data_IF_610379214124
#
_entry.id   IF_610379214124
#
_cell.length_a   1.000
_cell.length_b   1.000
_cell.length_c   1.000
_cell.angle_alpha   90.00
_cell.angle_beta   90.00
_cell.angle_gamma   90.00
#
_symmetry.space_group_name_H-M   'P 1'
#
loop_
_entity.id
_entity.type
_entity.pdbx_description
1 polymer ?
#
# COMPACT_ATOMS: atom_id res chain seq x y z
N UNK A 1 -2.16 5.72 -4.88
CA UNK A 1 -1.46 4.52 -4.30
C UNK A 1 -0.40 3.68 -4.41
N UNK A 2 0.32 3.63 -5.81
CA UNK A 2 1.68 3.14 -6.47
C UNK A 2 2.40 3.81 -5.95
N UNK A 3 2.05 5.64 -6.04
CA UNK A 3 3.50 6.56 -5.45
C UNK A 3 3.87 6.29 -4.30
N UNK A 4 2.70 6.01 -3.73
CA UNK A 4 2.79 6.35 -1.95
C UNK A 4 3.28 5.20 -1.40
N UNK A 5 3.19 3.80 -1.89
CA UNK A 5 3.76 2.78 -1.71
C UNK A 5 5.37 2.85 -1.98
N UNK A 6 5.85 3.17 -3.29
CA UNK A 6 7.22 3.55 -3.73
C UNK A 6 7.90 4.44 -2.83
N UNK A 7 7.39 5.39 -2.25
CA UNK A 7 7.81 6.78 -1.20
C UNK A 7 7.90 6.21 -0.22
N UNK A 8 6.92 4.93 0.96
CA UNK A 8 7.17 4.39 1.92
C UNK A 8 8.44 3.34 1.34
N UNK A 9 8.39 2.79 0.42
CA UNK A 9 9.50 1.58 0.18
C UNK A 9 11.17 2.28 0.19
N UNK A 10 10.86 3.62 -0.41
CA UNK A 10 12.43 4.40 -0.55
C UNK A 10 12.82 4.81 0.80
N UNK A 11 12.13 5.42 1.21
CA UNK A 11 12.05 5.87 3.12
C UNK A 11 12.27 4.55 4.16
N UNK A 12 11.95 3.22 3.74
CA UNK A 12 12.41 1.99 4.70
C UNK A 12 13.21 2.15 4.14
N UNK A 13 14.10 1.68 3.03
CA UNK A 13 15.07 1.52 2.93
C UNK A 13 16.03 2.17 3.17
N UNK A 14 15.89 3.75 2.91
CA UNK A 14 16.97 4.42 3.30
C UNK A 14 17.09 4.80 5.00
N UNK A 15 15.73 4.33 5.82
CA UNK A 15 16.23 4.21 7.05
C UNK A 15 16.96 3.21 7.64
N UNK A 16 16.69 2.05 7.01
CA UNK A 16 17.17 0.90 6.97
C UNK A 16 18.95 0.67 7.02
N UNK A 17 19.16 1.32 5.92
CA UNK A 17 20.70 1.68 5.50
C UNK A 17 21.21 2.80 6.54
N UNK A 18 21.06 3.89 7.12
CA UNK A 18 20.89 4.66 8.34
C UNK A 18 21.27 3.95 9.33
N UNK A 19 20.37 2.70 9.81
CA UNK A 19 20.60 2.21 11.11
C UNK A 19 21.51 1.39 11.30
N UNK A 20 21.53 0.19 9.75
CA UNK A 20 22.83 -0.55 10.10
C UNK A 20 23.98 -0.18 9.89
N UNK A 21 24.54 1.13 9.18
CA UNK A 21 25.63 1.51 9.31
C UNK A 21 25.51 2.32 10.96
N UNK A 22 25.38 2.51 11.62
CA UNK A 22 25.02 2.57 12.61
C UNK A 22 25.53 1.61 13.67
N UNK A 23 24.52 0.77 13.73
CA UNK A 23 24.96 -0.08 14.30
C UNK A 23 26.06 -1.15 14.29
N UNK A 24 26.87 -0.93 12.86
CA UNK A 24 27.90 -1.44 12.60
C UNK A 24 29.09 -0.89 13.50
N UNK A 25 28.87 0.61 13.28
CA UNK A 25 29.64 1.76 14.62
C UNK A 25 30.16 1.08 15.56
N UNK A 26 28.98 1.34 16.22
CA UNK A 26 28.61 0.89 17.29
C UNK A 26 28.94 -0.54 17.74
N UNK A 27 28.64 -1.67 17.23
CA UNK A 27 29.47 -3.03 17.35
C UNK A 27 31.07 -2.92 17.54
N UNK A 28 31.56 -1.96 16.36
CA UNK A 28 32.61 -2.04 16.62
C UNK A 28 33.42 -1.29 17.98
N UNK A 29 32.54 -0.15 17.96
CA UNK A 29 33.01 0.70 19.25
C UNK A 29 33.01 -0.31 20.28
N UNK A 30 31.96 -0.94 20.48
CA UNK A 30 31.87 -1.98 22.20
C UNK A 30 32.95 -2.93 22.12
N UNK A 31 33.46 -3.71 20.81
CA UNK A 31 34.26 -4.58 20.76
C UNK A 31 35.44 -4.18 20.80
N UNK A 32 35.76 -2.82 20.59
CA UNK A 32 37.32 -1.96 20.68
C UNK A 32 37.39 -1.70 22.37
N UNK A 33 36.12 -1.06 23.05
CA UNK A 33 35.90 -0.62 23.98
C UNK A 33 36.38 -1.91 25.36
N UNK A 34 35.60 -2.92 24.97
CA UNK A 34 35.82 -4.13 26.11
C UNK A 34 37.26 -5.22 25.41
N UNK A 35 37.78 -5.01 24.12
CA UNK A 35 39.17 -4.91 24.50
C UNK A 35 40.26 -4.42 24.94
N UNK A 36 40.24 -3.10 24.63
CA UNK A 36 41.10 -1.92 25.49
C UNK A 36 41.17 -2.32 27.31
N UNK A 37 39.55 -2.60 27.40
CA UNK A 37 39.15 -2.19 28.65
C UNK A 37 39.67 -3.46 29.43
N UNK A 38 39.91 -4.79 28.53
CA UNK A 38 40.57 -6.12 29.06
C UNK A 38 42.07 -5.80 29.48
N UNK A 39 42.42 -5.00 28.09
CA UNK A 39 44.23 -4.58 28.34
C UNK A 39 44.63 -4.18 29.25
N UNK A 40 43.74 -2.88 29.60
CA UNK A 40 44.12 -2.11 30.23
C UNK A 40 43.96 -2.62 32.08
N UNK A 41 43.47 -3.13 31.76
CA UNK A 41 43.22 -4.16 32.89
C UNK A 41 44.00 -5.27 33.85
N UNK A 42 44.38 -5.48 32.61
CA UNK A 42 46.20 -6.58 32.54
C UNK A 42 47.60 -5.26 33.46
N UNK A 43 47.03 -4.22 32.45
CA UNK A 43 48.40 -3.16 32.47
C UNK A 43 48.23 -2.98 34.55
N UNK A 44 46.60 -2.94 34.85
CA UNK A 44 46.44 -1.97 36.04
C UNK A 44 47.11 -3.46 36.97
N UNK A 45 46.67 -4.30 36.63
CA UNK A 45 47.44 -5.70 37.40
C UNK A 45 48.70 -5.48 37.81
N UNK A 46 49.47 -5.43 37.44
CA UNK A 46 50.81 -5.37 37.13
C UNK A 46 51.62 -4.19 38.06
N UNK A 47 50.66 -2.93 37.50
CA UNK A 47 50.97 -1.49 38.40
C UNK A 47 50.34 -2.13 39.69
N UNK A 48 49.39 -2.67 40.43
CA UNK A 48 48.72 -2.69 41.80
C UNK A 48 50.19 -3.63 42.08
N UNK A 49 50.35 -4.55 41.19
CA UNK A 49 51.46 -5.39 42.13
C UNK A 49 52.99 -5.01 42.30
N UNK A 50 53.19 -3.58 41.36
CA UNK A 50 54.66 -2.72 41.63
C UNK A 50 53.93 -1.81 42.73
N UNK A 51 52.39 -1.00 43.07
CA UNK A 51 52.37 -0.30 43.90
C UNK A 51 52.26 -0.72 45.36
N UNK A 52 52.14 -2.34 45.34
CA UNK A 52 52.10 -2.97 46.80
C UNK A 52 53.31 -3.26 46.91
N UNK A 53 54.59 -3.23 46.20
CA UNK A 53 56.07 -3.48 46.53
C UNK A 53 55.86 -5.37 46.14
N UNK A 54 54.95 -5.82 45.39
CA UNK A 54 55.27 -7.23 45.36
C UNK A 54 55.81 -7.75 44.40
N UNK A 55 56.29 -6.97 43.67
CA UNK A 55 57.21 -6.59 42.25
C UNK A 55 57.68 -5.47 41.78
N UNK A 56 59.15 -5.33 41.54
CA UNK A 56 59.52 -3.91 40.99
C UNK A 56 58.95 -3.14 39.99
N UNK A 57 59.08 -1.98 39.38
CA UNK A 57 58.49 -1.25 39.13
C UNK A 57 58.80 -1.57 37.77
N UNK A 58 59.87 -1.86 37.19
CA UNK A 58 60.81 -2.01 36.02
C UNK A 58 60.12 -3.73 35.42
N UNK A 59 60.56 -4.61 36.45
CA UNK A 59 59.85 -5.69 36.14
C UNK A 59 58.05 -5.60 35.89
N UNK A 60 57.44 -5.11 36.42
CA UNK A 60 56.09 -4.80 36.61
C UNK A 60 55.61 -4.26 35.15
N UNK A 61 56.42 -3.49 34.48
CA UNK A 61 56.12 -2.55 33.35
C UNK A 61 56.84 -3.37 32.76
N UNK A 62 57.97 -4.33 32.14
CA UNK A 62 58.17 -5.26 31.66
C UNK A 62 57.38 -6.17 31.22
N UNK A 63 56.40 -7.06 32.48
CA UNK A 63 55.94 -8.34 32.45
C UNK A 63 54.21 -7.63 32.07
N UNK A 64 53.89 -6.20 31.83
CA UNK A 64 52.97 -5.41 31.24
C UNK A 64 52.86 -5.21 30.03
N UNK A 65 54.24 -4.82 29.66
CA UNK A 65 54.76 -4.89 27.89
C UNK A 65 54.42 -6.32 27.17
N UNK A 66 54.94 -7.31 27.76
CA UNK A 66 55.18 -8.32 27.16
C UNK A 66 53.47 -8.98 27.42
N UNK A 67 52.99 -8.44 28.31
CA UNK A 67 51.51 -9.41 27.73
C UNK A 67 50.69 -8.98 26.92
N UNK A 68 50.90 -7.54 26.85
CA UNK A 68 50.30 -7.06 25.72
C UNK A 68 50.86 -6.96 23.96
N UNK A 69 51.88 -7.67 24.23
CA UNK A 69 52.60 -7.40 22.83
C UNK A 69 52.33 -8.97 22.61
N UNK A 70 51.77 -9.53 22.69
CA UNK A 70 51.59 -10.83 22.37
C UNK A 70 49.82 -11.55 22.38
N UNK A 71 49.04 -10.39 22.41
CA UNK A 71 47.73 -10.16 22.98
C UNK A 71 47.52 -9.77 21.68
N UNK A 72 46.29 -10.32 21.08
CA UNK A 72 45.61 -9.85 19.85
C UNK A 72 44.03 -9.97 20.02
N UNK A 73 43.12 -9.56 19.17
CA UNK A 73 41.46 -9.68 19.16
C UNK A 73 41.20 -9.42 17.50
N UNK A 74 40.10 -9.37 17.31
CA UNK A 74 39.59 -9.33 16.20
C UNK A 74 39.62 -10.42 14.94
N UNK A 75 38.82 -9.55 13.48
CA UNK A 75 38.52 -10.56 12.42
C UNK A 75 38.32 -12.23 12.73
N UNK A 76 38.38 -12.79 11.80
CA UNK A 76 37.72 -14.23 12.10
C UNK A 76 38.23 -15.00 13.06
N UNK A 77 39.82 -14.98 13.27
CA UNK A 77 40.74 -16.31 14.33
C UNK A 77 40.65 -15.12 15.16
N UNK A 78 40.54 -14.02 15.88
CA UNK A 78 40.81 -13.20 16.96
C UNK A 78 42.55 -12.16 16.77
N UNK A 79 43.00 -12.43 15.92
CA UNK A 79 43.91 -12.40 15.51
C UNK A 79 44.88 -10.84 14.73
N UNK A 80 43.64 -10.52 14.21
CA UNK A 80 43.70 -9.14 13.57
C UNK A 80 44.40 -7.95 13.59
N UNK A 81 44.01 -7.54 15.12
CA UNK A 81 44.55 -6.62 15.78
C UNK A 81 44.82 -6.59 16.96
N UNK A 82 45.56 -5.26 17.39
CA UNK A 82 46.67 -5.42 18.66
C UNK A 82 46.70 -4.56 19.14
N UNK A 83 47.18 -4.84 20.44
CA UNK A 83 47.50 -3.41 21.61
C UNK A 83 48.77 -2.41 21.55
N UNK A 84 48.98 -1.52 21.92
CA UNK A 84 50.21 -0.24 21.78
C UNK A 84 50.31 0.16 23.25
N UNK A 85 50.68 0.37 23.40
CA UNK A 85 51.25 1.21 24.71
C UNK A 85 52.30 2.92 24.29
N UNK A 86 52.00 3.86 24.31
CA UNK A 86 52.63 5.35 24.62
C UNK A 86 52.40 6.01 26.19
N UNK A 87 53.68 7.08 26.14
CA UNK A 87 53.46 7.89 26.93
C UNK A 87 52.63 8.63 26.79
N UNK A 88 51.91 10.01 27.35
CA UNK A 88 51.46 11.23 27.37
C UNK A 88 51.95 12.15 26.49
N UNK A 89 53.55 11.67 26.62
CA UNK A 89 54.35 13.11 25.95
C UNK A 89 54.89 12.17 24.45
N UNK A 90 53.92 11.07 24.07
CA UNK A 90 54.07 10.26 22.68
C UNK A 90 55.80 10.07 22.53
N UNK A 91 56.03 9.36 23.41
CA UNK A 91 57.14 8.05 23.61
C UNK A 91 56.61 7.19 23.44
N UNK A 92 56.82 5.77 22.17
CA UNK A 92 56.87 4.44 22.29
C UNK A 92 57.39 3.31 23.73
N UNK A 93 56.52 3.02 24.14
CA UNK A 93 56.58 2.28 25.15
C UNK A 93 56.66 0.57 24.56
N UNK A 94 55.63 0.09 24.01
CA UNK A 94 55.18 -0.88 23.34
C UNK A 94 54.53 -0.68 21.84
N UNK A 95 55.03 -1.41 21.15
CA UNK A 95 54.38 -1.40 19.90
C UNK A 95 54.42 -3.13 18.63
N UNK A 96 53.61 -4.05 19.03
CA UNK A 96 54.24 -5.50 18.39
C UNK A 96 54.20 -5.23 17.10
N UNK A 97 54.04 -4.67 16.56
CA UNK A 97 54.13 -4.72 14.89
C UNK A 97 55.43 -3.48 14.60
N UNK A 98 55.64 -2.26 15.32
CA UNK A 98 56.56 -1.38 14.94
C UNK A 98 57.71 -1.27 16.11
N UNK A 99 58.04 -3.04 16.71
CA UNK A 99 58.98 -2.13 17.57
C UNK A 99 60.34 -1.46 18.12
N UNK A 100 60.67 -1.08 16.59
CA UNK A 100 61.86 0.00 16.58
C UNK A 100 61.64 1.51 17.07
N UNK A 101 59.67 1.32 17.37
CA UNK A 101 59.37 3.06 17.97
C UNK A 101 59.54 2.88 19.85
N UNK A 102 59.37 1.80 20.24
CA UNK A 102 60.51 1.09 21.28
C UNK A 102 61.26 2.45 22.02
N UNK A 103 61.02 3.06 23.25
CA UNK A 103 61.93 4.09 23.46
C UNK A 103 62.53 4.73 22.78
N UNK A 104 61.47 5.07 21.80
CA UNK A 104 62.08 6.42 21.25
C UNK A 104 61.03 7.84 21.43
N UNK A 105 61.28 8.87 21.07
CA UNK A 105 60.60 9.87 20.94
C UNK A 105 59.45 10.16 19.62
N UNK A 106 58.41 9.64 19.62
CA UNK A 106 57.58 9.63 18.39
C UNK A 106 56.99 10.83 17.83
N UNK A 107 56.50 12.35 18.38
CA UNK A 107 56.14 13.54 18.44
C UNK A 107 56.39 13.90 17.12
N UNK A 108 55.59 13.90 16.50
CA UNK A 108 55.79 14.79 14.99
C UNK A 108 55.49 13.57 14.05
N UNK A 109 56.40 12.56 14.33
CA UNK A 109 56.56 11.04 13.40
C UNK A 109 55.61 10.77 13.22
N UNK A 110 54.50 10.33 13.40
CA UNK A 110 53.38 8.99 13.36
C UNK A 110 52.02 10.31 12.68
N UNK A 111 52.03 10.53 11.74
CA UNK A 111 51.36 10.89 10.98
C UNK A 111 49.84 10.86 10.51
N UNK A 112 49.17 11.23 10.10
CA UNK A 112 48.25 10.75 9.49
C UNK A 112 47.91 11.03 8.05
N UNK A 113 47.08 11.52 7.15
CA UNK A 113 47.54 11.28 5.50
C UNK A 113 47.14 12.72 5.48
N UNK A 114 46.80 13.64 6.15
CA UNK A 114 46.77 15.18 6.54
C UNK A 114 47.79 15.47 7.34
N UNK A 115 48.71 14.93 7.56
CA UNK A 115 49.51 15.94 8.70
C UNK A 115 49.31 15.67 9.87
N UNK A 116 48.64 15.58 10.57
CA UNK A 116 48.16 15.69 11.81
C UNK A 116 49.17 14.27 12.77
N UNK A 117 49.84 14.77 13.52
CA UNK A 117 50.32 14.10 14.51
C UNK A 117 49.24 13.08 15.52
N UNK A 118 49.16 12.03 15.23
CA UNK A 118 48.00 11.20 15.74
C UNK A 118 48.62 10.71 17.18
N UNK A 119 49.43 10.88 17.68
CA UNK A 119 49.88 10.57 19.35
C UNK A 119 49.49 11.73 19.95
N UNK A 120 49.85 13.28 19.49
CA UNK A 120 49.42 14.47 19.91
C UNK A 120 48.21 14.65 19.99
N UNK A 121 47.06 14.25 19.10
CA UNK A 121 45.86 14.12 19.14
C UNK A 121 45.00 13.11 20.00
N UNK A 122 45.76 12.04 20.24
CA UNK A 122 45.19 11.45 21.13
C UNK A 122 45.53 11.53 22.41
N UNK A 123 46.97 11.94 22.95
CA UNK A 123 47.66 12.60 24.18
C UNK A 123 46.40 14.08 24.89
N UNK A 124 46.34 14.56 23.98
CA UNK A 124 45.59 16.00 23.61
C UNK A 124 44.01 15.50 23.94
N UNK A 125 43.06 15.08 23.71
CA UNK A 125 42.10 14.31 24.16
C UNK A 125 41.72 13.62 25.24
N UNK A 126 42.98 12.42 25.45
CA UNK A 126 43.16 11.93 26.60
C UNK A 126 43.12 12.96 27.83
N UNK A 127 43.80 13.68 27.91
CA UNK A 127 43.48 15.22 28.77
C UNK A 127 42.45 16.14 28.87
N UNK A 128 41.83 15.65 27.48
CA UNK A 128 40.60 16.80 27.96
C UNK A 128 39.61 15.99 28.44
N UNK A 129 39.74 14.24 28.64
CA UNK A 129 38.79 13.62 29.01
C UNK A 129 38.33 13.50 29.98
N UNK A 130 37.28 13.40 31.16
CA UNK A 130 37.32 13.42 32.65
C UNK A 130 37.32 12.45 33.55
N UNK A 131 37.17 11.04 32.15
CA UNK A 131 37.10 9.64 32.58
C UNK A 131 38.47 8.90 31.92
N UNK A 132 39.34 9.74 31.41
CA UNK A 132 41.07 9.57 30.92
C UNK A 132 40.52 7.88 30.04
N UNK A 133 39.74 8.43 29.06
CA UNK A 133 38.89 7.50 27.82
C UNK A 133 38.82 8.38 26.68
N UNK A 134 39.16 7.92 25.52
CA UNK A 134 38.53 8.65 24.43
C UNK A 134 38.54 7.55 22.99
N UNK A 135 37.78 8.17 21.94
CA UNK A 135 37.51 7.77 20.78
C UNK A 135 38.15 8.42 20.20
N UNK A 136 39.43 8.76 19.37
CA UNK A 136 39.58 9.02 18.36
C UNK A 136 39.82 8.26 16.85
N UNK A 137 39.14 9.24 15.68
CA UNK A 137 39.00 8.43 14.47
C UNK A 137 40.31 8.95 13.97
N UNK A 138 41.16 8.72 12.94
CA UNK A 138 42.84 8.65 12.71
C UNK A 138 42.71 7.97 11.06
N UNK A 139 43.88 8.47 10.39
CA UNK A 139 44.19 7.22 9.29
C UNK A 139 45.41 7.13 9.37
N UNK A 140 45.28 5.69 10.00
CA UNK A 140 46.46 4.60 9.43
C UNK A 140 46.90 3.39 9.03
N UNK A 141 48.30 2.66 8.10
CA UNK A 141 48.17 2.23 7.47
C UNK A 141 47.92 0.58 8.00
N UNK A 142 47.09 -0.22 7.46
CA UNK A 142 47.38 -1.74 7.83
C UNK A 142 48.60 -1.90 8.16
N UNK A 143 49.16 -3.40 8.99
CA UNK A 143 50.26 -3.78 8.68
C UNK A 143 50.46 -4.50 7.12
N UNK A 144 51.90 -3.97 7.28
CA UNK A 144 51.96 -5.22 5.38
C UNK A 144 51.56 -3.97 4.57
N UNK A 145 50.81 -2.75 4.31
CA UNK A 145 50.65 -1.88 3.56
C UNK A 145 50.93 -0.59 3.47
N UNK A 146 50.71 0.39 2.86
CA UNK A 146 51.49 1.49 3.16
C UNK A 146 50.24 3.10 2.93
N UNK A 147 49.39 1.94 2.21
CA UNK A 147 48.04 2.85 2.04
C UNK A 147 47.41 3.48 3.65
N UNK A 148 47.06 4.38 3.59
CA UNK A 148 46.32 4.92 5.32
C UNK A 148 44.82 5.05 5.03
N UNK A 149 44.37 4.04 5.85
CA UNK A 149 42.66 4.03 5.60
C UNK A 149 42.26 4.56 7.04
N UNK A 150 40.79 4.62 7.25
CA UNK A 150 40.36 5.07 8.00
C UNK A 150 40.57 3.82 9.49
N UNK A 151 40.85 4.48 10.37
CA UNK A 151 40.98 3.67 11.90
C UNK A 151 40.47 4.16 13.17
N UNK A 152 39.57 3.97 13.78
CA UNK A 152 39.04 4.61 15.10
C UNK A 152 39.93 3.85 16.11
N UNK A 153 40.35 4.39 17.09
CA UNK A 153 40.96 3.78 17.67
C UNK A 153 40.36 4.69 18.88
N UNK A 154 40.51 3.39 20.63
CA UNK A 154 40.03 3.51 21.50
C UNK A 154 41.47 3.52 23.00
N UNK A 155 41.20 4.26 23.74
CA UNK A 155 42.50 4.65 24.33
C UNK A 155 42.50 4.79 25.98
N UNK A 156 42.60 4.62 26.62
CA UNK A 156 42.95 4.54 28.51
C UNK A 156 44.05 4.97 28.52
N UNK A 157 44.09 5.83 29.57
CA UNK A 157 45.15 6.51 30.32
C UNK A 157 45.82 5.47 31.35
N UNK A 158 46.46 5.61 31.97
CA UNK A 158 47.27 4.31 33.22
C UNK A 158 47.76 5.05 34.24
N UNK A 159 46.97 5.87 34.65
CA UNK A 159 46.98 7.17 36.03
C UNK A 159 48.50 6.07 36.43
N UNK A 160 49.73 7.02 37.11
CA UNK A 160 50.73 6.29 37.49
C UNK A 160 52.09 6.22 36.83
N UNK A 161 51.75 5.99 35.80
CA UNK A 161 53.09 5.27 35.03
C UNK A 161 52.96 6.40 34.04
N UNK A 162 52.38 7.50 33.45
CA UNK A 162 52.26 7.98 32.37
C UNK A 162 52.37 7.62 31.20
N UNK A 163 51.33 6.48 31.41
CA UNK A 163 51.24 5.16 29.98
C UNK A 163 49.67 5.90 29.58
N UNK A 164 49.76 5.75 27.94
CA UNK A 164 48.09 5.35 27.73
C UNK A 164 48.28 3.95 26.73
N UNK A 165 47.18 3.32 27.00
CA UNK A 165 47.01 2.01 27.08
C UNK A 165 46.15 1.96 25.68
N UNK A 166 46.15 1.57 24.30
CA UNK A 166 44.91 1.78 23.22
C UNK A 166 45.03 0.32 22.45
N UNK A 167 43.98 0.34 21.19
CA UNK A 167 43.86 -0.29 19.84
C UNK A 167 43.13 0.69 18.71
N UNK A 168 42.88 0.25 18.18
CA UNK A 168 42.20 0.57 16.72
C UNK A 168 41.34 -0.41 15.77
N UNK A 169 40.66 -0.31 15.33
CA UNK A 169 40.10 -0.98 14.40
C UNK A 169 39.75 -0.55 12.83
N UNK A 170 40.07 -1.45 12.40
CA UNK A 170 39.99 -0.07 10.90
C UNK A 170 38.59 -0.19 10.56
N UNK A 171 38.38 1.04 9.44
CA UNK A 171 36.59 1.11 9.09
C UNK A 171 36.53 0.68 7.72
N UNK A 172 37.35 1.05 6.81
CA UNK A 172 37.33 1.03 5.53
C UNK A 172 36.51 0.22 4.72
N UNK A 173 36.39 -0.91 5.76
CA UNK A 173 35.50 -2.35 5.43
C UNK A 173 33.94 -1.88 5.55
N UNK A 174 33.64 -1.27 6.27
CA UNK A 174 32.37 -0.52 6.79
C UNK A 174 31.90 -0.07 5.42
N UNK A 175 31.97 1.03 4.32
CA UNK A 175 31.34 1.56 3.18
C UNK A 175 31.84 0.12 2.32
N UNK A 176 32.50 -0.47 1.95
CA UNK A 176 31.87 -1.86 1.57
C UNK A 176 31.09 -2.83 1.77
N UNK A 177 30.73 -2.75 3.07
CA UNK A 177 29.94 -4.14 3.48
C UNK A 177 28.66 -3.31 3.41
N UNK A 178 28.77 -1.62 3.53
CA UNK A 178 27.40 -0.74 3.28
C UNK A 178 26.98 -0.31 2.00
N UNK A 179 27.64 -0.44 0.96
CA UNK A 179 27.72 -0.49 -0.36
C UNK A 179 27.23 -1.88 -0.68
N UNK A 180 27.50 -3.16 -0.58
CA UNK A 180 27.10 -4.08 -0.58
C UNK A 180 25.88 -4.55 -0.35
N UNK A 181 25.44 -4.12 0.49
CA UNK A 181 23.77 -3.64 1.34
C UNK A 181 23.00 -2.97 0.93
N UNK A 182 23.85 -1.88 0.00
CA UNK A 182 23.12 -0.68 -0.57
C UNK A 182 22.56 -1.90 -1.64
N UNK A 183 23.72 -2.34 -2.55
CA UNK A 183 23.01 -2.67 -4.01
C UNK A 183 22.00 -3.90 -3.67
N UNK A 184 22.14 -4.58 -2.99
CA UNK A 184 21.12 -5.89 -2.04
C UNK A 184 19.44 -5.32 -1.77
N UNK A 185 19.68 -4.31 -1.62
CA UNK A 185 18.46 -3.87 -0.83
C UNK A 185 17.95 -2.91 -2.16
N UNK A 186 18.49 -2.50 -2.99
CA UNK A 186 18.30 -2.18 -4.01
C UNK A 186 17.82 -2.90 -5.02
N UNK A 187 18.23 -4.44 -5.47
CA UNK A 187 18.00 -4.96 -6.15
C UNK A 187 16.06 -5.61 -5.47
N UNK A 188 16.48 -5.98 -4.28
CA UNK A 188 15.02 -6.12 -3.61
C UNK A 188 13.76 -5.27 -3.93
N UNK A 189 14.24 -3.84 -3.35
CA UNK A 189 13.26 -3.20 -4.02
C UNK A 189 12.81 -2.80 -5.70
N UNK A 190 13.61 -3.01 -6.27
CA UNK A 190 13.09 -3.25 -7.85
C UNK A 190 12.47 -4.38 -7.92
N UNK A 191 12.93 -5.19 -7.52
CA UNK A 191 12.15 -6.67 -7.40
C UNK A 191 10.52 -6.41 -7.19
N UNK A 192 10.55 -6.04 -5.84
CA UNK A 192 9.02 -5.57 -5.26
C UNK A 192 8.53 -4.87 -6.39
N UNK A 193 9.36 -3.61 -6.45
CA UNK A 193 8.45 -2.48 -7.39
C UNK A 193 7.56 -3.10 -9.15
N UNK A 194 8.56 -4.40 -10.03
CA UNK A 194 8.70 -4.68 -10.84
C UNK A 194 7.16 -5.69 -10.49
N UNK A 195 6.86 -6.19 -9.72
CA UNK A 195 6.02 -6.93 -9.10
C UNK A 195 4.51 -6.13 -8.89
N UNK A 196 4.70 -5.29 -7.59
CA UNK A 196 3.65 -4.27 -7.40
C UNK A 196 3.31 -3.48 -8.36
N UNK A 197 4.14 -3.43 -9.57
CA UNK A 197 3.68 -2.31 -10.42
C UNK A 197 3.10 -3.61 -11.59
N UNK A 198 3.46 -4.45 -11.43
CA UNK A 198 3.35 -5.41 -12.84
C UNK A 198 1.17 -6.11 -12.46
N UNK A 199 1.26 -6.28 -11.38
CA UNK A 199 0.26 -6.72 -10.60
C UNK A 199 -1.23 -5.44 -10.49
N UNK A 200 -0.20 -4.69 -10.35
CA UNK A 200 -1.46 -3.14 -10.51
C UNK A 200 -1.61 -3.27 -11.88
N UNK A 201 -0.88 -2.78 -12.50
CA UNK A 201 -1.40 -3.17 -14.63
C UNK A 201 -2.08 -4.22 -14.85
N UNK A 202 -2.22 -5.50 -14.38
CA UNK A 202 -2.59 -6.31 -14.64
C UNK A 202 -4.58 -6.38 -13.82
N UNK A 203 -4.34 -6.06 -12.65
CA UNK A 203 -5.81 -5.65 -12.21
C UNK A 203 -6.30 -3.92 -12.64
N UNK A 204 -5.64 -3.06 -12.75
CA UNK A 204 -6.35 -2.17 -14.02
C UNK A 204 -6.93 -2.53 -15.14
N UNK A 205 -6.12 -3.22 -15.71
CA UNK A 205 -6.40 -3.75 -16.99
C UNK A 205 -7.68 -4.85 -16.85
N UNK A 206 -7.47 -6.06 -16.06
CA UNK A 206 -8.53 -6.52 -15.44
C UNK A 206 -9.87 -5.75 -15.59
N UNK A 207 -9.99 -4.64 -14.59
CA UNK A 207 -11.25 -4.10 -13.99
C UNK A 207 -11.72 -3.32 -15.18
N UNK A 208 -10.84 -2.22 -15.73
CA UNK A 208 -11.51 -1.83 -16.97
C UNK A 208 -12.26 -2.79 -18.47
N UNK A 209 -11.61 -4.14 -18.14
CA UNK A 209 -12.43 -4.91 -19.03
C UNK A 209 -13.72 -5.13 -18.89
N UNK A 210 -13.80 -5.08 -17.21
CA UNK A 210 -14.90 -6.19 -16.86
C UNK A 210 -16.05 -5.08 -16.60
N UNK A 211 -15.50 -3.27 -16.66
CA UNK A 211 -16.46 -2.29 -17.21
C UNK A 211 -16.84 -2.33 -18.46
N UNK A 212 -15.55 -2.45 -19.42
CA UNK A 212 -15.93 -1.99 -21.14
C UNK A 212 -15.15 -0.93 -21.19
N UNK A 213 -15.05 0.30 -20.31
CA UNK A 213 -14.53 1.53 -20.08
C UNK A 213 -14.08 1.85 -19.13
N UNK A 214 -13.97 3.70 -18.97
CA UNK A 214 -13.57 4.20 -17.83
C UNK A 214 -15.07 4.00 -16.72
N UNK A 215 -14.90 4.45 -15.42
CA UNK A 215 -15.87 3.70 -14.68
C UNK A 215 -16.82 5.18 -14.55
N UNK A 216 -16.26 6.40 -14.77
CA UNK A 216 -17.43 7.47 -15.03
C UNK A 216 -18.14 6.99 -16.64
N UNK A 217 -17.66 6.81 -17.47
CA UNK A 217 -18.86 6.31 -18.47
C UNK A 217 -19.87 5.19 -18.25
N UNK A 218 -20.09 4.59 -17.31
CA UNK A 218 -21.05 3.79 -16.90
C UNK A 218 -21.59 4.60 -15.47
N UNK A 219 -21.23 5.07 -15.07
CA UNK A 219 -21.83 6.28 -14.33
C UNK A 219 -22.63 7.30 -14.96
N UNK A 220 -22.20 7.53 -15.97
CA UNK A 220 -22.92 8.68 -16.71
C UNK A 220 -23.87 8.27 -17.55
N UNK A 221 -24.08 6.89 -18.08
CA UNK A 221 -24.93 6.24 -18.49
C UNK A 221 -25.57 6.03 -18.00
N UNK A 222 -25.67 5.28 -16.61
CA UNK A 222 -27.03 4.77 -15.08
C UNK A 222 -27.59 6.40 -15.21
N UNK A 223 -26.59 7.88 -15.04
CA UNK A 223 -27.66 8.70 -14.57
C UNK A 223 -28.59 9.32 -15.68
N UNK A 224 -28.35 9.17 -16.82
CA UNK A 224 -28.75 9.67 -18.23
C UNK A 224 -30.03 8.66 -18.13
N UNK A 225 -30.13 7.24 -17.87
CA UNK A 225 -31.03 6.42 -17.93
C UNK A 225 -32.23 6.67 -16.80
N UNK A 226 -31.38 7.12 -15.44
CA UNK A 226 -32.55 7.08 -14.21
C UNK A 226 -32.90 8.44 -14.72
N UNK A 227 -32.66 9.36 -15.27
CA UNK A 227 -33.43 10.31 -15.52
C UNK A 227 -34.24 10.42 -16.48
N UNK A 228 -34.73 8.63 -17.09
CA UNK A 228 -35.29 8.62 -18.46
C UNK A 228 -34.81 9.26 -19.41
N UNK A 229 -33.30 9.52 -19.95
CA UNK A 229 -32.90 9.61 -21.37
C UNK A 229 -32.55 8.33 -21.84
N UNK A 230 -33.22 7.48 -22.71
CA UNK A 230 -32.78 6.40 -23.00
C UNK A 230 -32.10 6.73 -24.51
N UNK A 231 -32.11 7.92 -25.36
CA UNK A 231 -31.15 7.85 -26.12
C UNK A 231 -29.90 8.65 -26.15
N UNK A 232 -29.27 8.46 -25.05
CA UNK A 232 -28.10 8.50 -24.60
C UNK A 232 -27.43 7.56 -24.83
N UNK A 233 -25.64 7.97 -25.71
CA UNK A 233 -25.11 7.39 -26.47
C UNK A 233 -24.43 6.02 -25.78
N UNK A 234 -24.32 4.68 -26.04
CA UNK A 234 -23.49 3.97 -25.47
C UNK A 234 -22.39 4.39 -25.51
N UNK A 235 -21.26 4.17 -25.35
CA UNK A 235 -19.94 3.44 -25.76
C UNK A 235 -19.35 2.31 -26.42
N UNK A 236 -18.99 2.23 -27.20
CA UNK A 236 -18.67 0.49 -27.71
C UNK A 236 -17.72 -0.11 -26.52
N UNK A 237 -18.18 -1.40 -25.99
CA UNK A 237 -17.47 -1.65 -25.03
C UNK A 237 -17.50 -3.39 -25.42
N UNK A 238 -16.78 -4.32 -24.68
CA UNK A 238 -16.10 -5.80 -24.58
C UNK A 238 -17.32 -6.65 -24.37
N UNK A 239 -17.85 -7.29 -25.40
CA UNK A 239 -19.01 -8.18 -25.08
C UNK A 239 -19.21 -8.67 -23.33
N UNK A 240 -20.08 -8.94 -22.51
CA UNK A 240 -19.93 -9.50 -21.26
C UNK A 240 -19.37 -8.77 -20.50
N UNK A 241 -19.04 -7.43 -20.73
CA UNK A 241 -18.49 -6.05 -19.69
C UNK A 241 -20.31 -5.65 -19.13
N UNK A 242 -20.13 -4.88 -18.19
CA UNK A 242 -21.03 -3.79 -17.57
C UNK A 242 -21.30 -3.01 -18.42
N UNK A 243 -20.63 -2.16 -19.50
CA UNK A 243 -21.14 -1.40 -20.31
C UNK A 243 -21.70 -1.55 -20.92
N UNK A 244 -21.87 -2.89 -21.96
CA UNK A 244 -22.10 -4.00 -22.47
C UNK A 244 -23.47 -4.15 -22.31
N UNK A 245 -23.53 -4.68 -20.89
CA UNK A 245 -24.94 -5.24 -20.22
C UNK A 245 -25.80 -3.79 -20.01
N UNK A 246 -25.35 -2.77 -19.70
CA UNK A 246 -26.13 -1.25 -20.12
C UNK A 246 -26.83 -1.22 -20.83
N UNK A 247 -25.90 -1.45 -22.46
CA UNK A 247 -26.24 -0.90 -23.37
C UNK A 247 -27.32 -1.73 -23.81
N UNK A 248 -27.34 -3.30 -23.65
CA UNK A 248 -28.56 -4.15 -23.84
C UNK A 248 -29.65 -3.78 -22.97
N UNK A 249 -29.24 -3.50 -21.73
CA UNK A 249 -30.63 -3.05 -20.81
C UNK A 249 -31.36 -1.77 -21.79
N UNK A 250 -30.67 -0.66 -21.96
CA UNK A 250 -30.99 0.33 -22.78
C UNK A 250 -31.96 0.10 -23.86
N UNK A 251 -31.50 -0.88 -24.65
CA UNK A 251 -32.08 -0.84 -25.74
C UNK A 251 -33.42 -1.98 -26.20
N UNK A 252 -33.36 -2.89 -24.85
CA UNK A 252 -34.54 -3.47 -24.41
C UNK A 252 -35.69 -2.16 -23.29
N UNK A 253 -35.22 -1.66 -22.79
CA UNK A 253 -36.19 -0.34 -22.19
C UNK A 253 -36.76 0.92 -23.61
N UNK A 254 -36.05 0.67 -24.43
CA UNK A 254 -36.31 1.89 -25.83
C UNK A 254 -37.46 0.58 -26.40
N UNK A 255 -37.06 -0.58 -26.36
CA UNK A 255 -38.58 -1.35 -27.01
C UNK A 255 -39.60 -1.20 -26.59
N UNK A 256 -39.44 -1.63 -24.95
CA UNK A 256 -40.40 -1.89 -24.07
C UNK A 256 -41.50 -0.44 -24.06
N UNK A 257 -40.95 0.78 -24.35
CA UNK A 257 -41.46 1.93 -24.59
C UNK A 257 -42.18 2.17 -25.54
N UNK A 258 -41.26 1.84 -26.61
CA UNK A 258 -42.08 1.95 -27.94
C UNK A 258 -43.22 1.44 -28.33
N UNK A 259 -43.15 -0.03 -27.87
CA UNK A 259 -44.15 -1.41 -27.58
C UNK A 259 -45.45 -0.60 -26.68
N UNK A 260 -44.85 -0.37 -25.64
CA UNK A 260 -46.43 0.88 -24.94
C UNK A 260 -46.92 1.83 -25.71
N UNK A 261 -46.28 2.60 -26.31
CA UNK A 261 -46.75 3.37 -27.00
C UNK A 261 -47.51 3.07 -28.05
N UNK A 262 -46.67 2.59 -28.62
CA UNK A 262 -47.41 2.13 -29.80
C UNK A 262 -49.16 1.46 -29.11
N UNK A 263 -48.93 0.12 -28.30
CA UNK A 263 -50.37 0.20 -27.75
C UNK A 263 -51.00 1.28 -27.21
N UNK A 264 -50.42 2.09 -26.33
CA UNK A 264 -51.42 3.00 -26.05
C UNK A 264 -52.13 3.88 -27.32
N UNK A 265 -51.58 4.30 -28.46
CA UNK A 265 -51.97 4.72 -29.45
C UNK A 265 -53.37 3.87 -30.20
N UNK A 266 -52.45 3.23 -30.18
CA UNK A 266 -53.94 2.00 -30.72
C UNK A 266 -54.91 2.07 -30.10
N UNK A 267 -54.97 1.56 -28.46
CA UNK A 267 -55.86 2.21 -27.96
C UNK A 267 -56.67 3.15 -27.67
N UNK A 268 -55.97 4.06 -27.92
CA UNK A 268 -57.12 5.49 -28.50
C UNK A 268 -57.19 5.79 -29.73
N UNK A 269 -56.48 5.13 -30.56
CA UNK A 269 -57.53 4.67 -31.95
C UNK A 269 -59.16 4.26 -31.65
N UNK A 270 -58.68 3.30 -31.33
CA UNK A 270 -59.70 2.21 -30.50
C UNK A 270 -60.92 2.65 -29.55
N UNK A 271 -60.66 3.47 -28.87
CA UNK A 271 -61.46 4.53 -27.70
C UNK A 271 -62.05 5.41 -28.92
N UNK A 272 -61.59 6.31 -29.65
CA UNK A 272 -61.94 7.38 -30.43
C UNK A 272 -63.48 6.50 -31.79
N UNK A 273 -62.72 5.35 -32.10
CA UNK A 273 -63.79 4.61 -32.90
C UNK A 273 -65.00 3.77 -31.97
N UNK A 274 -64.43 3.63 -31.04
CA UNK A 274 -65.77 2.91 -29.74
C UNK A 274 -66.75 4.12 -29.87
N UNK A 275 -65.74 5.41 -29.32
CA UNK A 275 -66.87 7.01 -29.29
C UNK A 275 -67.69 7.85 -30.27
N UNK A 276 -67.18 7.34 -31.48
CA UNK A 276 -67.50 7.65 -32.33
C UNK A 276 -69.20 6.24 -33.06
N UNK A 277 -68.70 5.41 -32.98
CA UNK A 277 -69.78 3.77 -32.82
C UNK A 277 -70.86 4.07 -31.90
N UNK A 278 -70.51 4.64 -30.59
CA UNK A 278 -71.53 4.76 -29.52
C UNK A 278 -72.55 6.44 -30.11
N UNK A 279 -71.95 6.91 -30.42
CA UNK A 279 -72.97 8.85 -31.11
C UNK A 279 -73.40 7.94 -32.33
N UNK A 280 -72.96 7.14 -33.23
CA UNK A 280 -73.69 6.44 -34.02
C UNK A 280 -75.30 5.22 -33.84
N UNK A 281 -74.11 5.09 -32.43
CA UNK A 281 -75.71 3.88 -31.76
C UNK A 281 -76.59 4.97 -30.99
N UNK A 282 -76.04 6.28 -30.72
CA UNK A 282 -77.38 6.84 -29.75
C UNK A 282 -78.37 7.63 -30.94
N UNK A 283 -77.27 7.83 -32.21
CA UNK A 283 -78.56 8.59 -33.29
C UNK A 283 -79.46 7.35 -34.00
N UNK A 284 -78.90 6.42 -33.68
CA UNK A 284 -79.86 5.54 -34.42
C UNK A 284 -80.81 4.79 -33.03
N UNK A 285 -80.86 4.95 -32.00
CA UNK A 285 -81.66 4.53 -31.00
C UNK A 285 -82.59 5.84 -30.83
N UNK A 286 -81.96 6.92 -31.28
CA UNK A 286 -83.13 7.67 -31.28
C UNK A 286 -84.45 7.83 -32.25
N UNK A 287 -83.63 7.23 -33.77
CA UNK A 287 -84.22 7.01 -34.91
C UNK A 287 -84.79 6.11 -34.49
N UNK A 288 -84.18 4.55 -33.58
CA UNK A 288 -85.34 3.46 -33.15
C UNK A 288 -86.11 4.13 -32.70
N UNK A 289 -86.32 5.35 -31.47
CA UNK A 289 -87.27 5.39 -30.33
C UNK A 289 -88.01 5.96 -31.39
N UNK A 290 -88.12 6.94 -32.05
CA UNK A 290 -88.65 7.93 -33.04
C UNK A 290 -89.30 7.35 -33.79
N UNK A 291 -88.92 6.09 -34.44
CA UNK A 291 -89.91 4.48 -35.08
C UNK A 291 -90.62 4.33 -34.23
N UNK A 292 -90.16 4.11 -32.86
CA UNK A 292 -91.22 3.10 -32.03
C UNK A 292 -92.10 3.77 -31.43
N UNK A 293 -92.07 5.56 -31.07
CA UNK A 293 -93.30 6.24 -30.82
C UNK A 293 -94.16 6.51 -31.91
N UNK A 294 -93.48 6.32 -33.26
CA UNK A 294 -94.59 5.90 -34.73
C UNK A 294 -95.65 5.00 -34.63
N UNK A 295 -94.85 4.03 -33.92
CA UNK A 295 -95.74 2.78 -34.31
C UNK A 295 -96.77 2.46 -32.95
N UNK A 296 -95.68 3.29 -31.58
CA UNK A 296 -97.17 3.27 -30.27
C UNK A 296 -98.14 4.17 -30.43
N UNK A 297 -98.10 4.77 -31.60
CA UNK A 297 -99.57 5.40 -31.74
C UNK A 297 -100.59 4.43 -32.87
N UNK A 298 -99.77 3.34 -33.08
CA UNK A 298 -100.69 2.43 -33.91
C UNK A 298 -100.85 1.48 -33.16
N UNK A 299 -101.33 1.73 -32.12
CA UNK A 299 -102.12 1.37 -31.06
C UNK A 299 -102.59 -0.91 -30.31
N UNK A 300 -101.81 -1.93 -31.38
CA UNK A 300 -102.02 -2.85 -30.96
C UNK A 300 -100.95 -3.57 -30.52
N UNK A 301 -99.78 -2.41 -30.33
CA UNK A 301 -98.68 -3.76 -30.58
C UNK A 301 -98.13 -3.37 -29.18
N UNK A 302 -98.55 -2.82 -28.44
CA UNK A 302 -97.73 -2.74 -26.67
C UNK A 302 -97.38 -3.71 -26.41
N UNK A 303 -97.48 -4.86 -26.93
CA UNK A 303 -97.52 -6.30 -25.90
C UNK A 303 -95.74 -6.79 -26.49
N UNK A 304 -95.50 -6.56 -27.70
CA UNK A 304 -94.41 -6.46 -28.58
C UNK A 304 -93.65 -5.86 -27.98
N UNK A 305 -93.84 -4.77 -27.86
CA UNK A 305 -92.53 -3.58 -27.78
C UNK A 305 -91.64 -3.71 -26.30
N UNK A 306 -92.86 -4.37 -25.40
CA UNK A 306 -92.43 -4.84 -23.79
C UNK A 306 -91.48 -5.81 -24.00
N UNK A 307 -91.59 -6.89 -24.84
CA UNK A 307 -90.67 -7.90 -25.04
C UNK A 307 -89.43 -7.46 -25.75
N UNK A 308 -89.32 -6.30 -26.54
CA UNK A 308 -87.94 -6.58 -27.11
C UNK A 308 -87.34 -5.77 -25.95
N UNK A 309 -88.05 -4.83 -25.05
CA UNK A 309 -87.64 -3.53 -24.26
C UNK A 309 -86.61 -4.73 -23.22
N UNK A 310 -87.20 -6.12 -22.42
CA UNK A 310 -86.86 -6.70 -22.24
C UNK A 310 -85.34 -7.72 -22.32
N UNK A 311 -85.20 -7.88 -23.63
CA UNK A 311 -84.67 -8.70 -24.25
C UNK A 311 -83.12 -7.29 -24.44
N UNK A 312 -83.49 -6.33 -25.04
CA UNK A 312 -82.47 -5.35 -25.11
C UNK A 312 -81.79 -4.93 -23.38
N UNK A 313 -82.79 -5.27 -22.28
CA UNK A 313 -82.00 -5.40 -21.27
C UNK A 313 -80.98 -6.59 -21.03
N UNK A 314 -81.13 -7.47 -21.23
CA UNK A 314 -80.41 -8.62 -21.09
C UNK A 314 -79.28 -8.37 -21.84
N UNK A 315 -79.01 -7.81 -22.93
CA UNK A 315 -77.63 -7.64 -23.95
C UNK A 315 -77.16 -6.94 -22.85
N UNK A 316 -77.42 -5.68 -22.88
CA UNK A 316 -76.82 -4.33 -22.02
C UNK A 316 -76.08 -5.08 -20.32
N UNK A 317 -76.29 -5.83 -20.31
CA UNK A 317 -76.41 -6.97 -18.71
C UNK A 317 -75.26 -7.72 -19.39
N UNK A 318 -75.13 -8.46 -20.39
CA UNK A 318 -74.24 -9.73 -20.98
C UNK A 318 -73.18 -8.58 -21.39
N UNK A 319 -73.40 -7.21 -21.99
CA UNK A 319 -71.89 -6.92 -22.39
C UNK A 319 -71.52 -5.94 -20.89
N UNK A 320 -72.37 -5.74 -20.20
CA UNK A 320 -71.19 -4.58 -18.87
C UNK A 320 -70.50 -6.24 -17.62
N UNK A 321 -71.17 -7.83 -18.30
CA UNK A 321 -70.70 -8.26 -17.13
C UNK A 321 -69.21 -8.97 -18.28
N UNK A 322 -68.71 -8.21 -19.83
CA UNK A 322 -67.77 -8.83 -20.30
C UNK A 322 -67.02 -7.25 -20.52
N UNK A 323 -67.18 -6.18 -20.22
CA UNK A 323 -66.42 -4.72 -20.03
C UNK A 323 -65.84 -5.36 -18.54
N UNK A 324 -66.49 -5.94 -17.43
CA UNK A 324 -65.80 -5.73 -16.20
C UNK A 324 -64.53 -7.31 -16.49
N UNK A 325 -65.00 -7.92 -17.50
CA UNK A 325 -63.61 -9.06 -17.83
C UNK A 325 -62.29 -8.66 -18.39
N UNK A 326 -62.72 -7.59 -18.85
CA UNK A 326 -61.94 -6.97 -20.12
C UNK A 326 -60.95 -6.40 -18.82
N UNK A 327 -61.49 -5.17 -17.86
CA UNK A 327 -60.94 -4.39 -16.81
C UNK A 327 -60.51 -5.31 -15.67
N UNK A 328 -60.73 -6.12 -15.59
CA UNK A 328 -59.92 -7.77 -14.63
C UNK A 328 -58.64 -8.22 -15.04
N UNK A 329 -58.60 -8.67 -16.61
CA UNK A 329 -57.84 -8.81 -17.52
C UNK A 329 -56.70 -8.40 -17.32
N UNK A 330 -57.05 -6.67 -17.28
CA UNK A 330 -56.03 -5.51 -17.67
C UNK A 330 -54.96 -5.29 -16.11
N UNK A 331 -56.00 -5.41 -15.62
CA UNK A 331 -55.62 -5.43 -13.93
C UNK A 331 -54.10 -6.58 -13.27
N UNK A 332 -54.73 -7.58 -13.99
CA UNK A 332 -53.52 -8.83 -14.03
C UNK A 332 -52.44 -8.42 -14.89
N UNK A 333 -52.28 -7.99 -15.93
CA UNK A 333 -51.01 -7.60 -16.71
C UNK A 333 -50.26 -6.61 -15.75
N UNK A 334 -50.91 -5.11 -15.31
CA UNK A 334 -50.20 -4.61 -14.77
C UNK A 334 -49.72 -4.90 -13.43
N UNK A 335 -50.16 -6.25 -12.49
CA UNK A 335 -49.48 -6.65 -11.31
C UNK A 335 -48.74 -7.30 -12.22
N UNK A 336 -48.66 -8.11 -13.15
CA UNK A 336 -47.33 -9.04 -13.47
C UNK A 336 -45.83 -7.70 -13.93
N UNK A 337 -46.57 -6.78 -14.53
CA UNK A 337 -45.38 -5.45 -14.52
C UNK A 337 -44.72 -5.10 -13.40
N UNK A 338 -45.71 -4.76 -12.23
CA UNK A 338 -44.97 -4.20 -11.15
C UNK A 338 -44.19 -5.74 -10.01
N UNK A 339 -44.78 -7.08 -10.52
CA UNK A 339 -43.68 -8.29 -9.49
C UNK A 339 -42.15 -8.32 -10.27
N UNK A 340 -42.79 -8.04 -11.86
CA UNK A 340 -40.97 -8.16 -12.19
C UNK A 340 -40.50 -6.85 -12.33
N UNK A 341 -40.87 -5.66 -12.04
CA UNK A 341 -39.90 -4.51 -11.44
C UNK A 341 -39.49 -5.08 -10.08
N UNK A 342 -40.36 -5.50 -8.96
CA UNK A 342 -40.04 -5.63 -7.62
C UNK A 342 -38.62 -6.91 -7.97
N UNK A 343 -38.69 -7.83 -8.87
CA UNK A 343 -37.58 -8.94 -8.99
C UNK A 343 -36.34 -8.28 -9.17
N UNK A 344 -36.61 -7.01 -10.48
CA UNK A 344 -35.61 -6.23 -10.56
C UNK A 344 -34.60 -5.44 -9.85
N UNK A 345 -35.82 -5.18 -9.24
CA UNK A 345 -34.90 -4.67 -7.81
C UNK A 345 -34.18 -5.44 -6.62
N UNK A 346 -34.62 -6.47 -6.89
CA UNK A 346 -33.93 -7.62 -6.19
C UNK A 346 -32.78 -7.93 -6.18
N UNK A 347 -32.32 -8.15 -7.84
CA UNK A 347 -31.92 -8.55 -8.36
C UNK A 347 -30.49 -7.35 -8.16
N UNK A 348 -31.21 -6.37 -8.55
CA UNK A 348 -30.04 -5.16 -7.88
C UNK A 348 -29.30 -5.40 -6.40
N UNK A 349 -29.83 -5.18 -5.68
CA UNK A 349 -29.86 -5.56 -4.49
C UNK A 349 -28.62 -6.58 -3.99
N UNK A 350 -29.35 -7.46 -4.36
CA UNK A 350 -28.35 -8.93 -4.55
C UNK A 350 -26.97 -8.49 -5.78
N UNK A 351 -26.65 -7.87 -6.64
CA UNK A 351 -25.55 -6.97 -7.10
C UNK A 351 -24.73 -6.41 -6.21
N UNK A 352 -25.22 -5.17 -5.29
CA UNK A 352 -24.73 -4.84 -4.38
C UNK A 352 -24.10 -5.07 -3.13
N UNK A 353 -24.72 -6.48 -2.69
CA UNK A 353 -24.32 -7.02 -1.64
C UNK A 353 -22.98 -7.87 -2.43
N UNK A 354 -23.17 -8.37 -3.00
CA UNK A 354 -21.93 -8.96 -3.98
C UNK A 354 -20.42 -8.07 -3.82
N UNK A 355 -20.84 -7.09 -4.80
CA UNK A 355 -19.60 -6.06 -4.24
C UNK A 355 -19.44 -5.92 -3.16
N UNK A 356 -20.51 -5.78 -1.92
CA UNK A 356 -19.94 -5.34 -0.80
C UNK A 356 -19.05 -6.68 -0.15
N UNK A 357 -19.61 -7.94 -0.14
CA UNK A 357 -18.87 -8.97 -0.20
C UNK A 357 -17.33 -8.77 -0.78
N UNK A 358 -17.45 -8.22 -1.87
CA UNK A 358 -16.03 -8.44 -2.69
C UNK A 358 -14.87 -7.38 -2.29
N UNK A 359 -15.38 -6.63 -1.56
CA UNK A 359 -14.61 -5.17 -0.76
C UNK A 359 -14.02 -5.45 0.29
N UNK A 360 -14.89 -6.24 0.89
CA UNK A 360 -14.69 -7.26 2.44
C UNK A 360 -13.37 -8.28 2.19
N UNK A 361 -13.93 -8.58 1.33
CA UNK A 361 -12.92 -10.02 1.13
C UNK A 361 -11.52 -8.96 0.18
N UNK A 362 -11.36 -8.33 -0.04
CA UNK A 362 -10.42 -7.74 -0.72
C UNK A 362 -9.42 -6.73 0.94
N UNK A 363 -10.68 -6.01 1.48
CA UNK A 363 -10.20 -5.81 3.15
C UNK A 363 -9.46 -6.79 3.70
N UNK A 364 -9.91 -8.15 4.18
CA UNK A 364 -9.75 -9.55 4.44
C UNK A 364 -8.08 -9.92 4.12
N UNK A 365 -7.67 -9.69 2.96
CA UNK A 365 -6.40 -10.27 2.45
C UNK A 365 -5.46 -9.10 2.27
N UNK A 366 -5.53 -8.18 3.34
CA UNK A 366 -4.26 -6.63 3.31
C UNK A 366 -4.03 -6.68 4.66
N UNK A 367 -4.14 -8.45 5.70
CA UNK A 367 -3.50 -7.97 6.99
C UNK A 367 -2.40 -9.24 7.30
#
# INVERSE_FOLDING_TARGET
MLATALVALLFMAVSSLLQQRSQIIESRRELLTTAVQSAHSIVASYQAKAASGAMPVEEAQKAAKDALRVSRFGGPEGKTEYFYIWTLDSKGVMHPIKPEWEGQDMAGKVKDGAGTDILKQISTALNASSNGRVFVPTMFARPGSQSLVPKLQYVIRVDGWNWMVGSGLYTDDIDQLVRKTLLSNLAIVLVVMLVVGGVGLLVTRSVLRQIGGEPTDAIAVMSEVAQGNLDTPIPDAPAGSLLDGLGRMVVSLRQLVTEVRSATESIATASSEIAQGNNDLAHRTEDTASNLQSTASSMEELTSTVRQTSDSAQTANQMATSAATVAARGGEVVSRVVATMQDINASSNKISDSIGVSDGIAFRTKK
#
